data_IF_592697203186
#
_entry.id   IF_592697203186
#
_cell.length_a   1.000
_cell.length_b   1.000
_cell.length_c   1.000
_cell.angle_alpha   90.00
_cell.angle_beta   90.00
_cell.angle_gamma   90.00
#
_symmetry.space_group_name_H-M   'P 1'
#
loop_
_entity.id
_entity.type
_entity.pdbx_description
1 polymer ?
#
# COMPACT_ATOMS: atom_id res chain seq x y z
N UNK A 1 -18.18 55.79 46.61
CA UNK A 1 -18.57 54.18 46.63
C UNK A 1 -19.40 53.97 46.34
N UNK A 2 -19.54 53.45 45.00
CA UNK A 2 -20.55 52.87 43.98
C UNK A 2 -20.13 51.77 43.28
N UNK A 3 -20.79 50.74 43.30
CA UNK A 3 -20.50 49.29 42.71
C UNK A 3 -20.53 49.09 41.47
N UNK A 4 -19.23 48.50 40.97
CA UNK A 4 -19.22 48.49 39.62
C UNK A 4 -19.29 46.58 39.97
N UNK A 5 -20.07 46.13 39.48
CA UNK A 5 -20.78 44.69 39.29
C UNK A 5 -19.80 44.42 37.88
N UNK A 6 -19.06 43.51 37.68
CA UNK A 6 -18.56 42.92 36.86
C UNK A 6 -19.17 41.62 35.97
N UNK A 7 -19.24 42.14 35.16
CA UNK A 7 -20.00 40.87 34.42
C UNK A 7 -19.24 39.75 34.47
N UNK A 8 -19.79 38.32 35.12
CA UNK A 8 -19.07 37.28 34.75
C UNK A 8 -19.33 36.47 33.42
N UNK A 9 -17.95 35.93 32.63
CA UNK A 9 -18.23 35.62 31.37
C UNK A 9 -19.24 33.94 31.78
N UNK A 10 -20.38 34.10 31.08
CA UNK A 10 -20.85 32.68 31.02
C UNK A 10 -20.58 31.82 30.31
N UNK A 11 -20.74 30.85 30.96
CA UNK A 11 -19.92 29.29 30.65
C UNK A 11 -20.59 29.00 29.58
N UNK A 12 -20.27 28.87 28.52
CA UNK A 12 -20.27 28.01 26.91
C UNK A 12 -21.35 26.55 27.66
N UNK A 13 -22.27 26.36 27.23
CA UNK A 13 -23.47 25.46 27.21
C UNK A 13 -22.50 23.84 27.05
N UNK A 14 -22.55 22.71 27.52
CA UNK A 14 -21.59 21.59 27.44
C UNK A 14 -22.85 20.89 26.71
N UNK A 15 -22.51 20.61 25.60
CA UNK A 15 -23.23 20.13 24.38
C UNK A 15 -23.80 18.54 25.22
N UNK A 16 -24.94 18.15 25.60
CA UNK A 16 -25.23 17.05 26.24
C UNK A 16 -25.12 15.72 25.13
N UNK A 17 -24.88 14.75 25.34
CA UNK A 17 -24.61 13.85 23.76
C UNK A 17 -25.25 12.83 24.54
N UNK A 18 -26.68 12.33 23.27
CA UNK A 18 -26.98 12.01 23.31
C UNK A 18 -26.66 10.22 23.67
N UNK A 19 -27.64 9.19 23.93
CA UNK A 19 -27.06 7.61 24.10
C UNK A 19 -26.67 6.89 22.54
N UNK A 20 -27.38 7.47 22.04
CA UNK A 20 -26.91 6.92 20.31
C UNK A 20 -25.82 7.19 20.34
N UNK A 21 -25.44 8.40 20.35
CA UNK A 21 -24.08 9.10 20.08
C UNK A 21 -22.71 8.54 20.76
N UNK A 22 -23.08 8.52 22.57
CA UNK A 22 -22.44 7.37 22.71
C UNK A 22 -22.15 5.92 22.08
N UNK A 23 -23.01 5.39 22.26
CA UNK A 23 -22.93 3.73 21.30
C UNK A 23 -22.33 4.29 20.35
N UNK A 24 -22.57 4.97 19.11
CA UNK A 24 -22.12 4.94 17.90
C UNK A 24 -20.38 5.26 18.10
N UNK A 25 -19.86 6.27 19.24
CA UNK A 25 -18.54 6.18 19.48
C UNK A 25 -17.60 4.86 20.28
N UNK A 26 -18.36 4.34 20.77
CA UNK A 26 -18.25 2.86 21.49
C UNK A 26 -17.90 1.82 20.52
N UNK A 27 -18.83 1.42 18.97
CA UNK A 27 -18.65 1.40 18.77
C UNK A 27 -17.56 1.27 17.66
N UNK A 28 -17.36 2.85 16.77
CA UNK A 28 -15.98 3.13 16.30
C UNK A 28 -15.01 2.46 17.11
N UNK A 29 -14.77 3.07 18.12
CA UNK A 29 -13.66 2.41 18.82
C UNK A 29 -12.98 0.98 18.95
N UNK A 30 -14.42 0.63 19.33
CA UNK A 30 -14.30 -1.42 18.92
C UNK A 30 -13.58 -1.60 17.81
N UNK A 31 -13.83 -0.86 16.86
CA UNK A 31 -13.52 -1.26 15.42
C UNK A 31 -11.74 -0.54 15.08
N UNK A 32 -11.53 0.41 15.76
CA UNK A 32 -10.22 1.20 15.61
C UNK A 32 -9.40 0.51 16.72
N UNK A 33 -9.46 -0.25 17.44
CA UNK A 33 -8.73 -0.88 18.61
C UNK A 33 -8.51 -2.07 17.82
N UNK A 34 -9.31 -2.91 16.79
CA UNK A 34 -8.80 -3.32 16.11
C UNK A 34 -9.65 -5.02 16.90
N UNK A 35 -10.74 -4.96 17.85
CA UNK A 35 -11.92 -5.47 18.45
C UNK A 35 -12.75 -6.57 17.07
N UNK A 36 -13.01 -5.53 16.51
CA UNK A 36 -13.65 -5.67 15.25
C UNK A 36 -12.93 -6.02 13.94
N UNK A 37 -12.68 -6.16 13.08
CA UNK A 37 -11.94 -6.28 11.28
C UNK A 37 -12.36 -5.82 10.89
N UNK A 38 -11.85 -5.47 8.92
CA UNK A 38 -12.68 -5.16 8.16
C UNK A 38 -12.88 -6.16 7.41
N UNK A 39 -14.51 -6.49 7.31
CA UNK A 39 -15.11 -7.56 7.10
C UNK A 39 -16.17 -8.75 8.48
N UNK A 40 -15.58 -8.59 9.81
CA UNK A 40 -16.11 -9.03 10.70
C UNK A 40 -17.31 -8.15 10.79
N UNK A 41 -18.25 -9.32 11.20
CA UNK A 41 -19.46 -9.10 11.55
C UNK A 41 -19.84 -8.04 12.79
N UNK A 42 -21.12 -6.79 12.94
CA UNK A 42 -21.25 -6.25 13.94
C UNK A 42 -22.58 -7.12 14.36
N UNK A 43 -22.37 -7.67 15.68
CA UNK A 43 -23.38 -8.25 15.82
C UNK A 43 -24.05 -7.24 17.42
N UNK A 44 -25.29 -6.88 16.72
CA UNK A 44 -25.97 -6.01 17.87
C UNK A 44 -26.91 -6.04 18.89
N UNK A 45 -26.77 -7.70 19.39
CA UNK A 45 -27.08 -8.35 20.36
C UNK A 45 -25.89 -8.25 20.95
N UNK A 46 -25.19 -8.61 21.09
CA UNK A 46 -23.97 -8.50 21.83
C UNK A 46 -22.78 -7.14 22.36
N UNK A 47 -23.29 -6.83 20.98
CA UNK A 47 -23.09 -4.87 21.62
C UNK A 47 -24.01 -4.29 22.75
N UNK A 48 -25.28 -4.61 22.21
CA UNK A 48 -26.39 -4.15 23.65
C UNK A 48 -25.84 -4.45 24.92
N UNK A 49 -25.79 -6.14 24.72
CA UNK A 49 -25.43 -6.02 26.15
C UNK A 49 -24.39 -6.02 26.79
N UNK A 50 -22.83 -6.14 26.04
CA UNK A 50 -21.56 -5.50 26.24
C UNK A 50 -21.81 -4.00 26.91
N UNK A 51 -22.66 -3.31 26.42
CA UNK A 51 -22.68 -1.93 26.65
C UNK A 51 -24.00 -1.70 27.54
N UNK A 52 -24.55 -2.63 28.00
CA UNK A 52 -25.63 -2.33 29.02
C UNK A 52 -26.98 -1.86 28.64
N UNK A 53 -26.98 -1.71 27.49
CA UNK A 53 -28.47 -0.60 26.60
C UNK A 53 -28.86 -1.81 25.76
N UNK A 54 -30.30 -1.04 25.18
CA UNK A 54 -31.43 -1.88 24.34
C UNK A 54 -30.75 -2.27 22.91
N UNK A 55 -31.20 -2.73 22.33
CA UNK A 55 -30.84 -3.07 20.42
C UNK A 55 -31.47 -1.90 19.85
N UNK A 56 -32.08 -1.10 20.12
CA UNK A 56 -33.00 0.38 19.27
C UNK A 56 -31.67 1.47 19.12
N UNK A 57 -31.09 1.74 20.31
CA UNK A 57 -29.94 2.54 20.02
C UNK A 57 -28.97 2.13 19.32
N UNK A 58 -28.55 0.45 19.59
CA UNK A 58 -27.48 -0.47 18.42
C UNK A 58 -27.75 -0.11 17.16
N UNK A 59 -28.71 -0.45 17.11
CA UNK A 59 -29.29 -0.34 15.35
C UNK A 59 -29.28 1.31 14.93
N UNK A 60 -29.75 2.13 15.74
CA UNK A 60 -29.35 3.22 15.24
C UNK A 60 -28.04 3.71 14.93
N UNK A 61 -26.88 3.49 15.81
CA UNK A 61 -25.27 3.47 15.74
C UNK A 61 -24.97 3.23 14.63
N UNK A 62 -25.39 1.37 14.08
CA UNK A 62 -24.91 1.10 12.80
C UNK A 62 -25.35 1.55 12.31
N UNK A 63 -26.73 2.19 11.85
CA UNK A 63 -27.03 3.19 10.60
C UNK A 63 -26.57 4.34 10.17
N UNK A 64 -25.96 5.23 11.46
CA UNK A 64 -24.86 6.48 11.47
C UNK A 64 -23.73 5.48 10.88
N UNK A 65 -22.71 4.37 11.37
CA UNK A 65 -21.85 4.30 10.69
C UNK A 65 -21.91 3.52 9.49
N UNK A 66 -22.54 3.29 9.39
CA UNK A 66 -23.14 2.71 7.64
C UNK A 66 -23.04 4.36 6.37
N UNK A 67 -23.55 5.29 7.41
CA UNK A 67 -23.66 6.62 6.81
C UNK A 67 -21.97 6.91 6.44
N UNK A 68 -21.68 6.73 7.63
CA UNK A 68 -20.09 7.06 7.34
C UNK A 68 -19.39 6.79 6.82
N UNK A 69 -19.55 4.92 6.60
CA UNK A 69 -19.04 4.50 5.61
C UNK A 69 -17.78 3.56 6.40
N UNK A 70 -17.91 3.59 8.17
CA UNK A 70 -17.59 2.41 9.12
C UNK A 70 -17.88 1.34 8.42
N UNK A 71 -19.16 1.25 8.09
CA UNK A 71 -19.83 -0.18 8.21
C UNK A 71 -20.94 -0.62 6.68
N UNK A 72 -20.86 -1.46 6.59
CA UNK A 72 -21.70 -1.71 5.40
C UNK A 72 -22.91 -2.75 5.79
N UNK A 73 -24.07 -2.42 5.16
CA UNK A 73 -25.21 -3.01 5.59
C UNK A 73 -25.52 -4.34 4.18
N UNK A 74 -25.36 -5.28 4.11
CA UNK A 74 -26.42 -6.68 4.06
C UNK A 74 -27.65 -7.33 4.14
N UNK A 75 -28.35 -6.73 3.30
CA UNK A 75 -29.63 -7.52 3.48
C UNK A 75 -29.98 -8.97 3.78
N UNK A 76 -31.04 -8.86 5.04
CA UNK A 76 -30.86 -10.11 6.01
C UNK A 76 -29.37 -10.75 5.98
N UNK A 77 -28.67 -10.25 6.17
CA UNK A 77 -27.19 -10.71 6.88
C UNK A 77 -26.82 -10.06 7.93
N UNK A 78 -27.05 -8.52 7.78
CA UNK A 78 -26.86 -7.52 9.00
C UNK A 78 -25.72 -6.66 8.39
N UNK A 79 -24.99 -5.87 9.35
CA UNK A 79 -24.31 -5.00 9.31
C UNK A 79 -22.83 -5.48 9.47
N UNK A 80 -21.71 -4.78 8.18
CA UNK A 80 -20.30 -5.60 8.85
C UNK A 80 -19.18 -4.29 8.69
N UNK A 81 -17.95 -4.63 9.28
CA UNK A 81 -17.13 -3.89 8.95
C UNK A 81 -16.72 -3.78 7.76
N UNK A 82 -16.83 -2.47 7.10
CA UNK A 82 -16.21 -1.82 5.75
C UNK A 82 -15.14 -2.22 5.00
N UNK A 83 -14.60 -2.67 4.33
CA UNK A 83 -13.39 -3.43 3.75
C UNK A 83 -13.40 -2.71 2.69
N UNK A 84 -11.62 -2.11 2.26
CA UNK A 84 -11.63 -1.55 0.69
C UNK A 84 -10.98 -2.42 0.48
N UNK A 85 -11.23 -2.26 -1.04
CA UNK A 85 -10.08 -2.87 -2.14
C UNK A 85 -9.27 -2.12 -2.69
N UNK A 86 -8.28 -2.29 -3.09
CA UNK A 86 -7.21 -1.73 -3.95
C UNK A 86 -7.60 -0.46 -4.72
N UNK A 87 -8.72 -0.22 -5.50
CA UNK A 87 -8.88 0.72 -6.18
C UNK A 87 -9.35 2.09 -5.50
N UNK A 88 -10.40 1.58 -4.08
CA UNK A 88 -10.94 2.24 -3.62
C UNK A 88 -9.80 3.12 -2.79
N UNK A 89 -8.65 2.53 -2.26
CA UNK A 89 -7.46 2.41 -1.71
C UNK A 89 -6.90 4.11 -2.15
N UNK A 90 -6.52 3.63 -3.98
CA UNK A 90 -5.82 4.37 -4.77
C UNK A 90 -6.42 5.76 -4.62
N UNK A 91 -7.72 5.54 -5.44
CA UNK A 91 -8.75 6.76 -5.45
C UNK A 91 -8.69 7.48 -3.90
N UNK A 92 -9.23 7.12 -2.59
CA UNK A 92 -8.91 7.99 -1.26
C UNK A 92 -7.23 8.34 -0.95
N UNK A 93 -6.70 7.96 -1.81
CA UNK A 93 -4.95 8.26 -1.91
C UNK A 93 -4.95 9.86 -3.01
N UNK A 94 -5.53 9.31 -3.79
CA UNK A 94 -5.92 10.68 -4.65
C UNK A 94 -6.23 11.69 -4.44
N UNK A 95 -7.73 11.71 -3.62
CA UNK A 95 -8.33 12.59 -3.33
C UNK A 95 -7.90 13.45 -2.07
N UNK A 96 -7.62 12.53 -0.94
CA UNK A 96 -6.07 12.80 -0.16
C UNK A 96 -5.11 13.99 -0.33
N UNK A 97 -4.54 13.31 -1.35
CA UNK A 97 -3.16 14.35 -1.39
C UNK A 97 -3.86 15.64 -2.16
N UNK A 98 -5.12 15.93 -2.93
CA UNK A 98 -5.55 16.85 -3.50
C UNK A 98 -5.96 17.64 -2.31
N UNK A 99 -6.54 17.56 -1.35
CA UNK A 99 -7.18 17.77 0.08
C UNK A 99 -6.04 18.32 0.68
N UNK A 100 -5.24 18.20 1.54
CA UNK A 100 -4.08 17.97 1.95
C UNK A 100 -3.05 18.81 1.19
N UNK A 101 -2.48 18.48 -0.05
CA UNK A 101 -1.73 19.60 -0.59
C UNK A 101 -2.28 21.17 -0.95
N UNK A 102 -4.01 21.08 -1.07
CA UNK A 102 -4.26 22.56 -1.59
C UNK A 102 -4.56 23.51 -0.03
N UNK A 103 -4.81 22.30 1.00
CA UNK A 103 -4.89 23.17 2.49
C UNK A 103 -3.55 23.30 3.05
N UNK A 104 -2.33 22.44 2.78
CA UNK A 104 -0.88 22.73 3.09
C UNK A 104 -0.81 24.52 2.51
N UNK A 105 -0.77 24.50 1.35
CA UNK A 105 -0.64 25.60 0.20
C UNK A 105 -1.29 26.69 1.08
N UNK A 106 -2.50 26.81 0.95
CA UNK A 106 -3.16 27.76 2.08
C UNK A 106 -2.60 28.02 2.83
N UNK A 107 -2.22 26.74 4.12
CA UNK A 107 -1.58 27.44 5.53
C UNK A 107 -0.39 28.41 5.31
N UNK A 108 0.49 27.85 3.83
CA UNK A 108 1.36 28.99 4.22
C UNK A 108 1.13 30.03 4.21
N UNK A 109 0.42 30.90 3.56
CA UNK A 109 -0.32 31.87 3.63
C UNK A 109 -0.60 32.52 4.93
N UNK A 110 -1.20 31.93 5.42
CA UNK A 110 -2.78 32.30 6.69
C UNK A 110 -1.88 31.81 8.26
N UNK A 111 -1.51 30.31 8.24
CA UNK A 111 -0.83 29.82 9.33
C UNK A 111 -0.52 30.55 10.55
N UNK A 112 -1.34 30.51 11.70
CA UNK A 112 -1.09 31.09 12.87
C UNK A 112 -0.40 30.21 14.17
N UNK A 113 0.27 31.18 14.77
CA UNK A 113 1.05 30.83 16.05
C UNK A 113 0.60 29.21 16.97
N UNK A 114 -1.40 29.73 16.67
CA UNK A 114 -2.14 28.44 17.16
C UNK A 114 -2.15 27.23 16.58
N UNK A 115 -2.30 27.03 15.10
CA UNK A 115 -2.12 26.45 14.37
C UNK A 115 -1.03 25.46 14.45
N UNK A 116 0.24 26.27 14.40
CA UNK A 116 1.90 25.76 14.44
C UNK A 116 1.67 25.08 15.67
N UNK A 117 0.99 25.29 16.68
CA UNK A 117 0.94 24.82 18.48
C UNK A 117 0.15 23.16 18.32
N UNK A 118 -0.92 23.42 17.58
CA UNK A 118 -1.63 22.25 17.28
C UNK A 118 -0.88 21.04 16.38
N UNK A 119 -0.19 21.82 14.90
CA UNK A 119 0.49 20.43 14.37
C UNK A 119 1.28 20.01 15.04
N UNK A 120 2.10 20.68 15.86
CA UNK A 120 3.89 20.28 16.54
C UNK A 120 2.85 19.50 17.78
N UNK A 121 1.72 19.56 18.36
CA UNK A 121 0.73 18.72 19.04
C UNK A 121 0.80 17.39 18.96
N UNK A 122 0.03 17.53 17.90
CA UNK A 122 -0.16 16.36 16.99
C UNK A 122 0.91 15.70 16.29
N UNK A 123 2.02 16.16 16.29
CA UNK A 123 3.84 15.75 15.63
C UNK A 123 3.90 14.61 16.54
N UNK A 124 3.85 15.38 18.39
CA UNK A 124 4.01 14.75 19.74
C UNK A 124 4.11 13.32 19.65
N UNK A 125 2.32 13.37 19.50
CA UNK A 125 1.55 11.83 19.78
C UNK A 125 1.82 10.97 18.65
N UNK A 126 2.31 11.50 17.26
CA UNK A 126 2.61 10.36 16.43
C UNK A 126 4.16 9.67 16.72
N UNK A 127 5.21 10.91 16.63
CA UNK A 127 6.11 10.14 17.94
C UNK A 127 6.20 9.57 18.89
N UNK A 128 5.31 10.06 19.81
CA UNK A 128 4.82 8.64 21.40
C UNK A 128 4.33 7.37 20.97
N UNK A 129 3.17 7.67 19.89
CA UNK A 129 2.90 6.27 19.27
C UNK A 129 3.67 5.35 18.74
N UNK A 130 4.66 5.49 17.50
CA UNK A 130 5.77 5.18 17.18
C UNK A 130 6.93 4.54 18.26
N UNK A 131 7.24 5.67 18.95
CA UNK A 131 8.19 4.99 20.56
C UNK A 131 7.84 3.88 21.20
N UNK A 132 6.31 3.88 21.18
CA UNK A 132 5.42 3.03 21.83
C UNK A 132 5.42 1.30 21.71
N UNK A 133 5.54 1.37 20.34
CA UNK A 133 5.07 0.77 19.17
C UNK A 133 3.42 0.35 19.70
N UNK A 134 2.68 1.45 19.42
CA UNK A 134 1.32 1.12 19.69
C UNK A 134 0.86 1.45 18.28
N UNK A 135 0.24 0.49 17.39
CA UNK A 135 -0.13 0.90 16.01
C UNK A 135 -2.08 1.08 16.05
N UNK A 136 -2.31 0.75 17.18
CA UNK A 136 -3.92 1.47 16.99
C UNK A 136 -3.85 3.14 17.75
N UNK A 137 -2.87 3.42 18.01
CA UNK A 137 -2.51 4.99 18.79
C UNK A 137 -1.86 5.63 17.82
N UNK A 138 -1.69 4.94 16.81
CA UNK A 138 -0.59 5.93 15.97
C UNK A 138 -1.97 6.10 14.74
N UNK A 139 -2.81 5.34 14.41
CA UNK A 139 -3.98 5.37 13.71
C UNK A 139 -4.70 6.66 13.51
N UNK A 140 -4.93 7.29 15.23
CA UNK A 140 -5.49 8.18 15.88
C UNK A 140 -5.06 9.56 15.55
N UNK A 141 -3.26 9.59 15.78
CA UNK A 141 -2.25 10.53 16.05
C UNK A 141 -2.22 10.67 14.30
N UNK A 142 -2.05 9.81 13.55
CA UNK A 142 -2.10 9.93 11.96
C UNK A 142 -3.14 11.54 11.56
N UNK A 143 -4.03 10.53 11.73
CA UNK A 143 -5.00 11.10 11.22
C UNK A 143 -5.39 12.84 12.02
N UNK A 144 -4.68 12.68 13.06
CA UNK A 144 -5.06 14.29 14.00
C UNK A 144 -4.01 15.08 13.28
N UNK A 145 -2.63 14.39 12.88
CA UNK A 145 -1.75 15.31 12.55
C UNK A 145 -2.28 16.05 11.26
N UNK A 146 -2.82 14.87 10.15
CA UNK A 146 -3.18 15.20 9.13
C UNK A 146 -4.75 16.82 9.00
N UNK A 147 -5.08 16.30 9.97
CA UNK A 147 -6.40 17.29 10.09
C UNK A 147 -5.65 18.38 11.12
N UNK A 148 -4.59 18.80 11.54
CA UNK A 148 -4.49 19.65 11.75
C UNK A 148 -3.79 21.11 10.80
N UNK A 149 -3.12 19.97 9.71
CA UNK A 149 -2.58 20.76 8.68
C UNK A 149 -3.52 21.43 8.10
N UNK A 150 -4.54 20.65 7.60
CA UNK A 150 -5.85 21.11 6.94
C UNK A 150 -6.21 21.89 7.16
N UNK A 151 -6.49 21.64 8.88
CA UNK A 151 -7.02 22.90 9.58
C UNK A 151 -6.39 24.37 9.36
N UNK A 152 -5.12 24.17 9.53
CA UNK A 152 -4.09 25.49 9.15
C UNK A 152 -4.45 26.23 8.19
N UNK A 153 -4.94 26.12 6.90
CA UNK A 153 -5.31 26.27 6.07
C UNK A 153 -6.24 27.41 5.82
N UNK A 154 -7.06 27.03 6.59
CA UNK A 154 -8.67 27.94 7.28
C UNK A 154 -9.90 27.93 6.45
N UNK A 155 -9.60 26.95 5.79
CA UNK A 155 -10.72 26.38 4.79
C UNK A 155 -11.49 25.18 5.13
N UNK A 156 -12.32 25.87 5.60
CA UNK A 156 -13.82 24.71 6.50
C UNK A 156 -13.90 23.82 5.61
N UNK A 157 -14.35 23.71 4.04
CA UNK A 157 -15.15 23.10 3.39
C UNK A 157 -13.85 21.73 3.07
N UNK A 158 -12.21 22.41 2.90
CA UNK A 158 -11.21 21.32 2.72
C UNK A 158 -11.19 20.71 4.09
N UNK A 159 -11.52 20.89 5.17
CA UNK A 159 -11.47 20.62 6.89
C UNK A 159 -12.67 19.68 6.73
N UNK A 160 -13.62 20.31 6.42
CA UNK A 160 -15.06 19.34 6.81
C UNK A 160 -14.85 18.03 5.80
N UNK A 161 -13.98 18.18 4.83
CA UNK A 161 -14.00 16.91 3.61
C UNK A 161 -12.80 16.20 4.00
N UNK A 162 -12.33 16.34 4.13
CA UNK A 162 -10.91 15.53 4.78
C UNK A 162 -11.50 14.98 6.10
N UNK A 163 -12.20 15.47 7.31
CA UNK A 163 -12.92 14.95 7.97
C UNK A 163 -13.32 13.76 8.19
N UNK A 164 -14.20 14.27 6.73
CA UNK A 164 -15.43 12.88 6.22
C UNK A 164 -14.35 11.89 5.64
N UNK A 165 -13.31 11.75 5.27
CA UNK A 165 -12.39 10.98 4.45
C UNK A 165 -11.43 10.46 5.60
N UNK A 166 -11.53 11.02 6.61
CA UNK A 166 -10.60 10.34 7.61
C UNK A 166 -11.07 9.19 8.11
N UNK A 167 -12.37 9.08 8.25
CA UNK A 167 -13.10 7.38 8.89
C UNK A 167 -12.56 6.30 7.61
N UNK A 168 -13.10 6.93 6.37
CA UNK A 168 -11.56 5.57 5.61
C UNK A 168 -10.59 5.29 5.66
N UNK A 169 -9.65 6.37 5.90
CA UNK A 169 -8.41 6.09 6.23
C UNK A 169 -7.95 5.18 7.43
N UNK A 170 -8.86 5.93 8.24
CA UNK A 170 -8.92 4.49 9.90
C UNK A 170 -9.12 3.31 9.01
N UNK A 171 -10.27 3.31 8.30
CA UNK A 171 -10.06 1.59 7.67
C UNK A 171 -8.99 1.43 7.32
N UNK A 172 -8.07 1.54 6.23
CA UNK A 172 -7.17 1.59 5.92
C UNK A 172 -6.31 1.19 6.26
N UNK A 173 -5.57 2.22 7.56
CA UNK A 173 -4.89 1.80 8.81
C UNK A 173 -5.14 0.50 9.29
N UNK A 174 -6.23 0.26 9.67
CA UNK A 174 -6.89 -1.23 10.02
C UNK A 174 -6.24 -1.77 9.42
N UNK A 175 -6.31 -2.16 7.76
CA UNK A 175 -6.25 -3.89 7.44
C UNK A 175 -4.49 -3.66 7.27
N UNK A 176 -3.48 -2.29 7.65
CA UNK A 176 -2.20 -2.76 7.76
C UNK A 176 -1.26 -3.48 9.34
N UNK A 177 -0.30 -3.84 8.96
CA UNK A 177 0.34 -4.38 10.46
C UNK A 177 1.23 -3.73 10.23
N UNK A 178 2.00 -2.71 10.34
CA UNK A 178 3.02 -1.91 10.64
C UNK A 178 3.99 -2.61 11.31
N UNK A 179 5.58 -2.89 10.85
CA UNK A 179 6.45 -3.13 11.95
C UNK A 179 7.06 -1.87 12.63
N UNK A 180 7.81 -2.24 13.99
CA UNK A 180 7.89 -0.72 14.54
C UNK A 180 8.82 0.32 13.44
N UNK A 181 9.84 -0.12 12.40
CA UNK A 181 10.42 0.33 11.81
C UNK A 181 9.21 1.29 10.92
N UNK A 182 8.62 0.73 10.08
CA UNK A 182 7.43 1.46 9.75
C UNK A 182 6.62 2.47 10.32
N UNK A 183 6.35 2.06 11.12
CA UNK A 183 5.84 3.31 12.39
C UNK A 183 6.58 4.38 12.69
N UNK A 184 7.71 4.08 12.80
CA UNK A 184 8.81 5.57 12.97
C UNK A 184 9.33 6.19 11.55
N UNK A 185 9.15 5.36 10.58
CA UNK A 185 9.31 6.12 9.21
C UNK A 185 8.04 6.95 9.42
N UNK A 186 7.07 6.56 9.32
CA UNK A 186 5.80 7.63 9.30
C UNK A 186 6.14 8.85 10.16
N UNK A 187 6.08 8.62 11.15
CA UNK A 187 6.95 9.58 12.19
C UNK A 187 7.89 10.69 11.98
N UNK A 188 8.47 10.09 11.13
CA UNK A 188 9.73 10.72 10.82
C UNK A 188 9.49 12.13 9.51
N UNK A 189 8.46 11.17 8.85
CA UNK A 189 7.33 11.77 7.63
C UNK A 189 6.89 13.30 7.83
N UNK A 190 6.30 12.35 8.97
CA UNK A 190 5.40 13.79 9.80
C UNK A 190 6.30 15.20 10.06
N UNK A 191 7.81 14.91 10.67
CA UNK A 191 8.52 16.02 11.37
C UNK A 191 9.01 16.63 10.18
N UNK A 192 9.44 15.84 8.74
CA UNK A 192 9.84 16.55 7.38
C UNK A 192 9.26 17.56 7.21
N UNK A 193 7.10 17.24 7.36
CA UNK A 193 6.19 18.22 6.77
C UNK A 193 6.68 19.13 7.74
N UNK A 194 6.42 18.84 9.11
CA UNK A 194 6.17 20.11 10.41
C UNK A 194 7.76 20.77 9.84
N UNK A 195 8.61 20.87 9.63
CA UNK A 195 9.69 21.43 9.13
C UNK A 195 9.55 22.25 7.95
N UNK A 196 9.16 21.70 6.96
CA UNK A 196 8.92 22.70 5.84
C UNK A 196 7.64 23.49 5.80
N UNK A 197 6.43 23.12 6.91
CA UNK A 197 5.87 24.27 7.81
C UNK A 197 6.64 25.25 7.74
N UNK A 198 7.76 24.86 9.23
CA UNK A 198 8.08 26.30 9.66
C UNK A 198 8.90 26.98 9.23
N UNK A 199 9.79 26.46 8.01
CA UNK A 199 10.43 26.74 7.18
C UNK A 199 9.25 27.96 6.25
N UNK A 200 8.13 27.98 6.15
CA UNK A 200 7.18 28.62 5.31
C UNK A 200 7.98 28.19 3.84
N UNK A 201 8.13 27.46 2.84
CA UNK A 201 8.65 27.14 2.19
C UNK A 201 6.97 26.16 1.22
N UNK A 202 6.35 26.94 0.51
CA UNK A 202 5.41 26.38 -0.29
C UNK A 202 5.85 25.04 -1.12
N UNK A 203 6.89 25.20 -1.97
CA UNK A 203 7.43 24.24 -2.90
C UNK A 203 7.59 22.86 -1.75
N UNK A 204 8.73 23.17 -0.95
CA UNK A 204 9.40 21.89 -0.46
C UNK A 204 7.93 21.29 0.67
N UNK A 205 7.25 22.07 1.24
CA UNK A 205 5.84 21.51 1.72
C UNK A 205 5.05 20.23 1.04
N UNK A 206 5.04 20.91 -0.20
CA UNK A 206 4.05 20.25 -0.99
C UNK A 206 5.51 18.57 -1.73
N UNK A 207 5.95 18.94 -1.96
CA UNK A 207 6.66 18.20 -2.67
C UNK A 207 6.81 16.78 -1.39
N UNK A 208 7.27 17.60 0.15
CA UNK A 208 7.60 16.36 1.10
C UNK A 208 5.92 15.67 1.28
N UNK A 209 5.23 16.62 1.75
CA UNK A 209 3.87 16.28 1.67
C UNK A 209 3.20 15.24 0.66
N UNK A 210 3.33 15.52 -0.16
CA UNK A 210 2.65 14.87 -1.49
C UNK A 210 3.37 13.04 -1.78
N UNK A 211 5.07 13.01 -1.23
CA UNK A 211 5.54 12.45 -1.03
C UNK A 211 5.09 11.35 -0.25
N UNK A 212 5.52 11.72 1.17
CA UNK A 212 4.58 10.68 1.79
C UNK A 212 3.35 10.52 1.94
N UNK A 213 2.31 10.88 1.66
CA UNK A 213 1.06 10.46 0.84
C UNK A 213 1.08 9.62 -0.16
N UNK A 214 1.71 9.29 -0.96
CA UNK A 214 1.93 7.87 -1.96
C UNK A 214 2.47 7.22 -1.60
N UNK A 215 3.93 7.65 -1.10
CA UNK A 215 4.64 6.20 -0.68
C UNK A 215 4.11 5.47 0.69
N UNK A 216 3.07 6.26 1.11
CA UNK A 216 1.83 5.32 2.27
C UNK A 216 1.13 4.76 1.49
N UNK A 217 0.64 5.63 0.26
CA UNK A 217 -0.52 4.84 -0.50
C UNK A 217 0.34 3.44 -1.04
N UNK A 218 1.42 3.46 -1.54
CA UNK A 218 2.08 2.62 -2.37
C UNK A 218 2.33 1.23 -1.18
N UNK A 219 2.56 1.98 0.31
CA UNK A 219 3.10 1.11 1.45
C UNK A 219 1.43 -0.03 1.72
N UNK A 220 0.61 0.67 1.33
CA UNK A 220 -0.97 0.19 1.94
C UNK A 220 -1.15 -1.23 0.64
N UNK A 221 -1.02 -0.74 -0.52
CA UNK A 221 -1.32 -1.81 -1.46
C UNK A 221 -0.65 -2.33 -1.60
N UNK A 222 0.77 -2.61 -0.82
CA UNK A 222 1.68 -3.78 -1.26
C UNK A 222 0.84 -5.04 0.61
N UNK A 223 0.15 -4.52 1.37
CA UNK A 223 -1.00 -4.92 2.31
C UNK A 223 -2.40 -5.67 1.31
N UNK A 224 -2.67 -4.95 0.35
CA UNK A 224 -4.20 -5.59 -0.08
C UNK A 224 -4.08 -6.19 -0.88
N UNK A 225 -4.74 -7.33 -0.78
CA UNK A 225 -4.66 -7.97 -2.30
C UNK A 225 -6.12 -7.24 -3.18
N UNK A 226 -6.03 -7.74 -4.49
CA UNK A 226 -6.93 -7.34 -5.64
C UNK A 226 -8.37 -6.66 -4.70
N UNK A 227 -9.15 -7.74 -3.83
CA UNK A 227 -10.24 -7.75 -3.50
C UNK A 227 -10.36 -7.29 -1.81
N UNK A 228 -9.07 -6.31 -1.39
CA UNK A 228 -9.04 -5.78 -0.40
C UNK A 228 -8.35 -6.78 0.67
N UNK A 229 -8.70 -8.01 0.73
CA UNK A 229 -8.18 -9.21 1.33
C UNK A 229 -6.28 -8.86 2.20
N UNK A 230 -6.69 -8.53 3.38
CA UNK A 230 -5.17 -8.68 3.79
C UNK A 230 -4.23 -9.03 3.63
N UNK A 231 -2.65 -9.61 2.68
CA UNK A 231 -1.89 -10.11 1.99
C UNK A 231 -0.97 -10.72 3.80
N UNK A 232 -0.47 -11.97 4.03
CA UNK A 232 -0.07 -12.00 4.96
C UNK A 232 1.55 -11.51 5.10
N UNK A 233 1.59 -11.40 6.79
CA UNK A 233 2.44 -10.71 7.33
C UNK A 233 3.98 -11.24 6.39
N UNK A 234 4.87 -10.35 5.99
CA UNK A 234 6.33 -11.11 5.79
C UNK A 234 6.93 -11.95 6.28
N UNK A 235 6.86 -11.27 7.64
CA UNK A 235 7.01 -12.44 8.88
C UNK A 235 6.22 -13.65 9.28
N UNK A 236 5.05 -13.52 8.90
CA UNK A 236 4.20 -15.06 8.72
C UNK A 236 4.69 -16.06 7.59
N UNK A 237 5.56 -15.30 6.41
CA UNK A 237 6.27 -16.28 5.42
C UNK A 237 7.12 -16.49 6.02
N UNK A 238 7.28 -17.41 6.69
CA UNK A 238 8.54 -18.53 7.07
C UNK A 238 9.45 -18.42 5.92
N UNK A 239 10.40 -18.11 5.94
CA UNK A 239 11.58 -18.02 4.74
C UNK A 239 12.23 -19.32 4.76
N UNK A 240 11.22 -20.18 5.89
CA UNK A 240 11.92 -22.09 5.92
C UNK A 240 9.89 -22.94 5.89
N UNK A 241 9.56 -21.57 5.33
CA UNK A 241 8.06 -22.55 5.70
C UNK A 241 8.16 -23.37 3.81
N UNK A 242 8.42 -24.56 4.18
CA UNK A 242 9.43 -25.53 3.35
C UNK A 242 8.12 -25.62 2.27
N UNK A 243 8.77 -25.67 0.67
CA UNK A 243 7.84 -26.51 -0.05
C UNK A 243 6.77 -26.50 -0.49
N UNK A 244 5.77 -25.64 -0.14
CA UNK A 244 4.43 -25.91 -0.50
C UNK A 244 4.04 -26.27 -1.81
N UNK A 245 4.55 -28.17 -1.73
CA UNK A 245 4.57 -29.12 -2.53
C UNK A 245 3.85 -28.17 -3.85
N UNK A 246 4.67 -28.07 -4.92
CA UNK A 246 4.19 -27.42 -6.35
C UNK A 246 2.88 -28.50 -6.68
N UNK A 247 1.97 -27.78 -6.62
CA UNK A 247 0.96 -28.62 -7.43
C UNK A 247 0.15 -28.52 -8.77
N UNK A 248 1.47 -28.05 -9.73
CA UNK A 248 1.32 -28.99 -10.79
C UNK A 248 2.07 -30.03 -11.32
N UNK A 249 2.01 -31.16 -11.97
CA UNK A 249 2.73 -32.24 -12.48
C UNK A 249 3.46 -31.89 -13.16
N UNK A 250 5.05 -32.46 -13.10
CA UNK A 250 6.29 -31.99 -14.26
C UNK A 250 7.11 -31.32 -13.84
N UNK A 251 8.30 -31.00 -14.29
CA UNK A 251 9.49 -30.96 -13.69
C UNK A 251 9.70 -29.22 -14.49
N UNK A 252 10.09 -28.18 -14.26
CA UNK A 252 10.40 -26.82 -15.04
C UNK A 252 11.94 -26.67 -15.38
N UNK A 253 12.37 -26.75 -16.53
CA UNK A 253 13.37 -26.21 -17.07
C UNK A 253 13.35 -25.40 -17.74
N UNK A 254 15.00 -24.58 -18.02
CA UNK A 254 15.06 -23.57 -18.99
C UNK A 254 15.46 -24.16 -20.06
N UNK A 255 15.74 -23.55 -21.41
CA UNK A 255 16.37 -23.23 -22.73
C UNK A 255 16.27 -22.26 -23.15
N UNK A 256 17.59 -22.18 -23.59
CA UNK A 256 17.48 -20.82 -24.72
C UNK A 256 16.77 -20.95 -25.71
N UNK A 257 16.22 -19.56 -26.19
CA UNK A 257 15.33 -19.04 -27.37
C UNK A 257 16.16 -19.21 -28.60
N UNK A 258 15.25 -19.90 -29.31
CA UNK A 258 16.08 -20.26 -31.16
C UNK A 258 15.00 -19.21 -31.95
N UNK A 259 15.51 -18.85 -33.51
CA UNK A 259 14.57 -17.85 -33.94
C UNK A 259 13.07 -18.57 -34.38
N UNK A 260 13.07 -19.67 -34.66
CA UNK A 260 11.42 -20.17 -34.79
C UNK A 260 10.53 -20.18 -32.99
N UNK A 261 11.16 -19.72 -32.17
CA UNK A 261 10.36 -19.24 -30.78
C UNK A 261 10.06 -17.76 -31.09
N UNK A 262 10.74 -16.94 -31.42
CA UNK A 262 10.06 -15.01 -32.22
C UNK A 262 8.43 -15.10 -32.32
N UNK A 263 7.58 -15.72 -32.94
CA UNK A 263 6.44 -15.72 -32.96
C UNK A 263 5.95 -15.74 -31.68
N UNK A 264 5.73 -16.55 -30.99
CA UNK A 264 5.69 -17.13 -29.90
C UNK A 264 5.68 -16.35 -28.74
N UNK A 265 6.92 -15.44 -29.09
CA UNK A 265 7.30 -14.92 -28.01
C UNK A 265 6.91 -13.53 -28.11
N UNK A 266 6.36 -13.03 -29.04
CA UNK A 266 5.26 -11.91 -29.70
C UNK A 266 4.23 -11.95 -29.06
N UNK A 267 3.53 -13.35 -29.14
CA UNK A 267 2.34 -13.69 -28.42
C UNK A 267 2.15 -13.10 -27.04
N UNK A 268 3.37 -13.65 -26.10
CA UNK A 268 3.63 -13.77 -24.78
C UNK A 268 3.98 -12.63 -24.37
N UNK A 269 4.81 -11.67 -25.13
CA UNK A 269 4.93 -10.43 -24.96
C UNK A 269 3.76 -9.61 -24.77
N UNK A 270 2.52 -9.68 -25.80
CA UNK A 270 1.13 -9.08 -25.95
C UNK A 270 0.47 -9.13 -24.25
N UNK A 271 0.27 -10.51 -24.49
CA UNK A 271 -0.55 -10.71 -23.26
C UNK A 271 0.56 -10.00 -21.89
N UNK A 272 1.79 -9.99 -21.89
CA UNK A 272 2.27 -9.38 -20.43
C UNK A 272 1.67 -7.83 -21.16
N UNK A 273 2.65 -7.26 -22.02
CA UNK A 273 1.80 -5.62 -22.04
C UNK A 273 -0.06 -5.51 -21.47
N UNK A 274 -0.46 -6.06 -21.84
CA UNK A 274 -1.98 -6.05 -21.52
C UNK A 274 -2.23 -6.65 -19.92
N UNK A 275 -1.34 -7.30 -19.30
CA UNK A 275 -1.59 -7.76 -17.96
C UNK A 275 -1.25 -6.72 -17.03
N UNK A 276 0.23 -5.66 -17.88
CA UNK A 276 0.62 -4.38 -17.20
C UNK A 276 0.11 -3.21 -17.67
N UNK A 277 -1.25 -3.00 -18.29
CA UNK A 277 -2.29 -2.63 -18.63
C UNK A 277 -1.36 -1.44 -19.64
N UNK A 278 -0.62 -1.58 -20.33
CA UNK A 278 0.61 -1.19 -21.09
C UNK A 278 -0.17 -1.09 -22.47
N UNK A 279 -0.78 0.04 -22.82
CA UNK A 279 -0.95 -0.19 -24.46
C UNK A 279 0.38 -0.08 -25.61
N UNK A 280 0.52 -1.23 -25.88
CA UNK A 280 1.73 -1.46 -26.54
C UNK A 280 1.66 -1.13 -28.48
N UNK A 281 1.79 -0.32 -28.85
CA UNK A 281 1.22 0.23 -30.30
C UNK A 281 1.39 -0.57 -31.55
N UNK A 282 2.61 -1.35 -31.20
CA UNK A 282 3.10 -2.62 -32.34
C UNK A 282 2.27 -3.74 -32.35
N UNK A 283 2.59 -3.53 -33.84
CA UNK A 283 1.65 -5.28 -34.04
C UNK A 283 2.52 -6.61 -33.42
N UNK A 284 1.91 -7.98 -33.75
CA UNK A 284 2.60 -9.19 -33.35
C UNK A 284 3.88 -9.19 -34.57
N UNK A 285 3.56 -8.97 -35.87
CA UNK A 285 4.93 -8.87 -36.59
C UNK A 285 5.83 -8.18 -36.19
N UNK A 286 5.20 -6.86 -35.79
CA UNK A 286 6.44 -6.21 -35.57
C UNK A 286 7.03 -5.92 -34.02
N UNK A 287 6.53 -6.84 -33.27
CA UNK A 287 7.27 -7.98 -31.92
C UNK A 287 8.45 -8.20 -32.11
N UNK A 288 7.79 -9.39 -32.92
CA UNK A 288 8.69 -10.64 -33.66
C UNK A 288 10.19 -10.29 -34.15
N UNK A 289 10.21 -8.90 -34.83
CA UNK A 289 10.99 -8.35 -35.52
C UNK A 289 11.96 -7.70 -34.29
N UNK A 290 11.39 -6.99 -32.97
CA UNK A 290 11.83 -6.45 -32.37
C UNK A 290 12.41 -7.52 -31.38
N UNK A 291 12.23 -8.55 -31.05
CA UNK A 291 12.85 -9.95 -30.71
C UNK A 291 14.16 -10.47 -31.10
N UNK A 292 14.26 -9.96 -32.57
CA UNK A 292 15.00 -10.26 -33.74
C UNK A 292 16.52 -9.50 -33.59
N UNK A 293 16.33 -8.04 -33.11
CA UNK A 293 17.10 -7.08 -32.89
C UNK A 293 17.37 -6.94 -31.44
N UNK A 294 16.77 -7.20 -30.61
CA UNK A 294 16.99 -7.60 -28.65
C UNK A 294 17.77 -8.33 -28.58
N UNK A 295 17.90 -9.43 -29.66
CA UNK A 295 18.84 -10.56 -28.97
C UNK A 295 20.20 -10.33 -29.71
N UNK A 296 20.05 -9.90 -31.64
CA UNK A 296 20.79 -10.02 -32.21
C UNK A 296 21.74 -8.84 -32.30
N UNK A 297 21.35 -7.50 -31.81
CA UNK A 297 22.03 -5.97 -31.76
C UNK A 297 22.34 -5.12 -30.73
N UNK A 298 21.18 -6.18 -29.62
CA UNK A 298 21.36 -5.34 -28.34
C UNK A 298 21.95 -6.27 -26.93
N UNK A 299 22.27 -7.47 -27.30
CA UNK A 299 23.06 -8.31 -26.33
C UNK A 299 22.19 -8.50 -25.10
N UNK A 300 20.83 -8.99 -25.73
CA UNK A 300 19.62 -9.68 -24.87
C UNK A 300 19.71 -11.18 -24.90
N UNK A 301 19.89 -11.86 -23.65
CA UNK A 301 19.43 -12.97 -23.94
C UNK A 301 18.16 -13.29 -23.19
N UNK A 302 17.32 -14.36 -24.01
CA UNK A 302 15.99 -14.97 -23.53
C UNK A 302 16.22 -16.36 -23.35
N UNK A 303 15.74 -16.85 -22.81
CA UNK A 303 15.58 -17.94 -22.20
C UNK A 303 13.83 -18.30 -21.85
N UNK A 304 13.61 -19.53 -22.33
CA UNK A 304 11.95 -19.95 -22.37
C UNK A 304 11.90 -21.17 -21.16
N UNK A 305 10.94 -20.89 -20.85
CA UNK A 305 10.47 -21.97 -19.21
C UNK A 305 9.50 -23.54 -19.80
N UNK A 306 10.00 -24.35 -19.97
CA UNK A 306 9.77 -25.46 -20.09
C UNK A 306 8.62 -26.54 -18.54
N UNK A 307 7.44 -26.36 -19.21
CA UNK A 307 6.91 -27.67 -18.09
C UNK A 307 6.94 -29.10 -19.31
N UNK A 308 7.87 -30.29 -18.83
CA UNK A 308 8.12 -31.09 -19.39
C UNK A 308 8.77 -30.85 -21.34
N UNK A 309 7.56 -31.25 -22.11
CA UNK A 309 8.25 -30.48 -23.56
C UNK A 309 7.21 -29.69 -23.87
N UNK A 310 6.42 -28.47 -22.75
CA UNK A 310 5.63 -27.93 -23.35
C UNK A 310 6.20 -26.14 -22.44
N UNK A 311 6.41 -25.10 -23.80
CA UNK A 311 6.69 -23.46 -23.11
C UNK A 311 5.50 -23.17 -22.74
N UNK A 312 5.81 -22.40 -21.16
CA UNK A 312 4.55 -22.26 -20.42
C UNK A 312 5.37 -20.75 -19.96
N UNK A 313 6.71 -20.33 -20.25
CA UNK A 313 6.71 -18.65 -20.29
C UNK A 313 8.03 -18.32 -20.80
N UNK A 314 8.57 -17.01 -20.51
CA UNK A 314 10.14 -16.70 -20.98
C UNK A 314 10.56 -15.86 -19.98
N UNK A 315 11.67 -15.80 -19.95
CA UNK A 315 12.14 -14.37 -19.40
C UNK A 315 13.26 -13.58 -20.04
N UNK A 316 13.21 -12.30 -20.08
CA UNK A 316 14.75 -11.88 -20.50
C UNK A 316 15.88 -10.92 -19.90
N UNK A 317 17.09 -11.32 -20.24
CA UNK A 317 18.14 -10.91 -19.19
C UNK A 317 18.90 -9.95 -19.91
N UNK A 318 20.03 -10.02 -19.35
CA UNK A 318 21.17 -8.99 -19.67
C UNK A 318 22.27 -8.64 -18.97
N UNK A 319 23.33 -9.13 -18.81
CA UNK A 319 24.70 -8.58 -17.35
C UNK A 319 24.93 -7.31 -18.02
N UNK A 320 24.99 -6.40 -17.00
CA UNK A 320 25.43 -5.04 -17.43
C UNK A 320 26.24 -4.15 -15.95
N UNK A 321 27.20 -3.39 -16.60
CA UNK A 321 27.81 -2.98 -15.58
C UNK A 321 26.95 -2.49 -13.98
N UNK A 322 27.81 -2.21 -13.15
CA UNK A 322 27.02 -1.87 -12.17
C UNK A 322 27.41 -0.38 -11.55
N UNK A 323 26.32 0.52 -11.76
CA UNK A 323 26.24 1.95 -11.47
C UNK A 323 27.40 2.26 -10.24
N UNK A 324 27.39 1.33 -9.37
CA UNK A 324 28.14 2.07 -7.94
C UNK A 324 29.65 1.21 -7.96
N UNK A 325 29.68 0.55 -8.65
CA UNK A 325 31.42 -0.54 -8.62
C UNK A 325 31.59 -0.75 -10.35
N UNK A 326 32.52 -0.06 -10.61
CA UNK A 326 32.90 0.04 -12.53
C UNK A 326 33.70 -1.01 -12.62
N UNK A 327 33.92 -2.58 -11.58
CA UNK A 327 34.42 -3.56 -11.67
C UNK A 327 33.73 -4.39 -11.44
N UNK A 328 32.62 -4.41 -11.14
CA UNK A 328 31.17 -5.62 -10.81
C UNK A 328 30.04 -5.11 -11.93
N UNK A 329 29.47 -6.80 -12.32
CA UNK A 329 28.41 -6.71 -13.00
C UNK A 329 27.34 -7.03 -12.57
N UNK A 330 26.12 -6.63 -13.04
CA UNK A 330 24.97 -7.19 -12.32
C UNK A 330 24.01 -8.18 -13.06
N UNK A 331 22.91 -8.34 -12.88
CA UNK A 331 21.95 -8.94 -13.48
C UNK A 331 20.80 -8.29 -13.69
N UNK A 332 20.94 -8.03 -14.80
CA UNK A 332 19.05 -7.20 -15.30
C UNK A 332 17.64 -8.11 -16.22
N UNK A 333 17.02 -8.11 -15.18
CA UNK A 333 15.68 -9.24 -15.63
C UNK A 333 14.59 -8.27 -16.23
N UNK A 334 14.48 -8.02 -17.45
CA UNK A 334 13.45 -6.87 -18.21
C UNK A 334 12.24 -7.42 -18.32
N UNK A 335 12.04 -8.87 -18.83
CA UNK A 335 11.05 -9.09 -18.64
C UNK A 335 10.53 -11.02 -17.82
N UNK A 336 9.71 -10.68 -17.09
CA UNK A 336 9.19 -12.04 -16.69
C UNK A 336 8.16 -12.99 -16.55
N UNK A 337 7.49 -13.61 -17.64
CA UNK A 337 6.60 -14.16 -18.30
C UNK A 337 5.72 -15.82 -17.69
N UNK A 338 5.20 -15.69 -17.42
CA UNK A 338 4.46 -17.08 -17.20
C UNK A 338 2.93 -16.82 -17.95
N UNK A 339 2.39 -18.14 -19.00
CA UNK A 339 1.38 -17.94 -19.49
C UNK A 339 0.21 -17.73 -18.67
N UNK A 340 -1.20 -17.63 -18.69
CA UNK A 340 -2.27 -16.72 -18.00
C UNK A 340 -2.61 -18.13 -16.95
N UNK A 341 -2.99 -19.13 -18.18
CA UNK A 341 -3.35 -20.32 -17.13
C UNK A 341 -2.59 -21.21 -16.55
N UNK A 342 -1.25 -20.87 -16.15
CA UNK A 342 0.01 -21.54 -15.65
C UNK A 342 0.25 -20.77 -14.32
N UNK A 343 -0.36 -19.58 -14.43
CA UNK A 343 0.22 -19.00 -13.18
C UNK A 343 -0.40 -19.06 -11.77
N UNK A 344 -1.62 -20.01 -11.04
CA UNK A 344 -1.68 -20.94 -9.95
C UNK A 344 -0.69 -22.11 -9.60
N UNK A 345 -0.39 -22.31 -8.75
CA UNK A 345 0.07 -23.21 -8.34
C UNK A 345 1.76 -23.60 -8.27
N UNK A 346 2.36 -22.33 -8.15
CA UNK A 346 3.56 -22.23 -7.88
C UNK A 346 4.65 -22.15 -9.07
N UNK A 347 4.47 -22.26 -10.19
CA UNK A 347 5.21 -22.41 -11.62
C UNK A 347 6.08 -21.37 -11.73
N UNK A 348 5.03 -19.89 -11.33
CA UNK A 348 6.47 -18.76 -11.66
C UNK A 348 7.78 -18.85 -10.39
N UNK A 349 7.31 -19.68 -9.28
CA UNK A 349 8.61 -19.75 -8.56
C UNK A 349 9.84 -20.87 -9.25
N UNK A 350 8.94 -21.77 -9.59
CA UNK A 350 10.16 -23.26 -10.23
C UNK A 350 10.60 -22.48 -11.45
N UNK A 351 10.29 -21.62 -12.20
CA UNK A 351 10.96 -20.82 -13.30
C UNK A 351 11.86 -20.52 -13.07
N UNK A 352 11.55 -19.37 -12.10
CA UNK A 352 12.68 -17.85 -11.62
C UNK A 352 13.81 -19.01 -10.93
N UNK A 353 13.29 -19.88 -10.07
CA UNK A 353 14.33 -20.75 -9.20
C UNK A 353 15.42 -21.59 -10.31
N UNK A 354 14.62 -21.95 -11.50
CA UNK A 354 15.51 -22.84 -12.39
C UNK A 354 16.14 -21.95 -13.47
N UNK A 355 15.84 -20.53 -13.79
CA UNK A 355 16.56 -19.55 -14.63
C UNK A 355 17.87 -19.38 -14.04
N UNK A 356 17.87 -18.70 -12.52
CA UNK A 356 18.81 -18.64 -11.69
C UNK A 356 19.85 -19.79 -11.37
N UNK A 357 18.94 -21.02 -11.45
CA UNK A 357 20.22 -22.48 -11.25
C UNK A 357 21.01 -22.47 -12.87
N UNK A 358 20.20 -22.31 -13.94
CA UNK A 358 20.83 -22.64 -15.36
C UNK A 358 21.60 -21.19 -15.97
N UNK A 359 21.24 -19.95 -15.16
CA UNK A 359 22.24 -18.89 -15.81
C UNK A 359 23.42 -17.53 -14.87
N UNK A 360 22.79 -17.68 -13.92
CA UNK A 360 23.53 -17.00 -12.76
C UNK A 360 24.19 -17.81 -11.90
N UNK A 361 25.18 -16.88 -11.50
CA UNK A 361 26.29 -17.16 -10.71
C UNK A 361 26.14 -16.92 -9.39
N UNK A 362 26.28 -17.51 -8.33
CA UNK A 362 26.70 -17.54 -7.01
C UNK A 362 26.94 -16.03 -6.65
N UNK A 363 26.39 -15.18 -5.98
CA UNK A 363 26.84 -13.60 -5.42
C UNK A 363 26.48 -12.96 -6.94
N UNK A 364 25.76 -13.02 -7.69
CA UNK A 364 25.05 -12.24 -8.67
C UNK A 364 24.24 -11.43 -8.24
N UNK A 365 24.18 -10.29 -8.43
CA UNK A 365 22.99 -9.43 -7.93
C UNK A 365 21.85 -9.11 -9.32
N UNK A 366 20.76 -9.87 -9.29
CA UNK A 366 19.45 -9.46 -9.76
C UNK A 366 18.50 -8.58 -9.97
N UNK A 367 18.53 -7.78 -10.56
CA UNK A 367 17.52 -6.40 -10.32
C UNK A 367 16.61 -6.16 -11.69
N UNK A 368 15.62 -5.86 -10.96
CA UNK A 368 14.08 -5.09 -11.90
C UNK A 368 13.39 -4.35 -12.06
N UNK A 369 13.38 -3.99 -12.65
CA UNK A 369 12.25 -2.88 -12.85
C UNK A 369 10.54 -3.49 -12.58
N UNK A 370 9.60 -3.23 -11.28
CA UNK A 370 8.66 -3.98 -11.19
C UNK A 370 7.61 -2.50 -11.89
N UNK A 371 6.81 -2.46 -12.71
CA UNK A 371 5.71 -1.72 -12.71
C UNK A 371 4.38 -1.53 -11.73
N UNK A 372 4.72 -0.54 -11.72
CA UNK A 372 3.65 0.21 -10.12
C UNK A 372 2.60 -0.54 -10.73
N UNK A 373 1.87 -0.60 -11.81
CA UNK A 373 0.73 -0.58 -12.81
C UNK A 373 0.04 -2.53 -12.60
N UNK A 374 1.41 -3.43 -12.34
CA UNK A 374 1.12 -5.12 -11.86
C UNK A 374 1.44 -5.02 -10.68
N UNK A 375 0.74 -4.96 -9.25
CA UNK A 375 0.79 -4.76 -8.22
C UNK A 375 0.87 -6.66 -7.94
N UNK A 376 0.06 -7.61 -8.94
CA UNK A 376 0.11 -8.78 -8.88
C UNK A 376 1.92 -9.43 -9.26
N UNK A 377 2.78 -8.76 -9.89
CA UNK A 377 3.85 -8.78 -10.16
C UNK A 377 4.86 -8.77 -9.21
N UNK A 378 4.46 -7.12 -8.86
CA UNK A 378 5.26 -6.64 -7.58
C UNK A 378 5.32 -8.05 -6.51
N UNK A 379 3.94 -8.39 -6.26
CA UNK A 379 3.98 -9.38 -5.34
C UNK A 379 4.72 -10.68 -5.11
N UNK A 380 4.60 -11.24 -6.34
CA UNK A 380 5.54 -12.36 -6.60
C UNK A 380 6.55 -12.50 -6.36
N UNK A 381 7.72 -11.40 -7.03
CA UNK A 381 8.62 -10.75 -6.82
C UNK A 381 9.36 -10.63 -5.50
N UNK A 382 8.57 -10.08 -4.72
CA UNK A 382 8.64 -9.35 -2.96
C UNK A 382 8.54 -11.41 -2.44
N UNK A 383 7.72 -12.17 -2.87
CA UNK A 383 8.04 -14.19 -2.61
C UNK A 383 8.51 -14.67 -3.13
N UNK A 384 9.08 -14.14 -4.10
CA UNK A 384 10.47 -14.90 -4.50
C UNK A 384 11.67 -14.37 -4.00
N UNK A 385 12.22 -13.63 -3.22
CA UNK A 385 13.41 -12.91 -2.36
C UNK A 385 13.86 -11.84 -2.91
N UNK A 386 12.88 -10.99 -3.90
CA UNK A 386 13.21 -9.54 -3.91
C UNK A 386 12.78 -8.64 -2.92
N UNK A 387 13.71 -7.25 -2.69
CA UNK A 387 14.04 -6.73 -1.92
C UNK A 387 13.39 -5.22 -2.66
N UNK A 388 12.61 -4.38 -2.10
CA UNK A 388 12.65 -2.67 -2.79
C UNK A 388 13.85 -2.14 -2.86
N UNK A 389 14.76 -1.52 -3.76
CA UNK A 389 15.67 -0.45 -4.01
C UNK A 389 15.63 1.03 -4.68
N UNK A 390 15.24 1.69 -4.09
CA UNK A 390 14.95 3.23 -4.95
C UNK A 390 14.08 2.88 -6.33
N UNK A 391 13.32 2.43 -5.99
CA UNK A 391 12.20 1.90 -7.75
C UNK A 391 12.13 0.54 -8.45
N UNK A 392 13.31 -0.22 -7.82
CA UNK A 392 14.12 -1.62 -8.65
C UNK A 392 13.64 -2.57 -7.47
N UNK A 393 13.59 -3.51 -7.77
CA UNK A 393 13.71 -4.98 -7.05
C UNK A 393 15.30 -5.18 -7.53
N UNK A 394 15.41 -6.29 -5.88
CA UNK A 394 16.76 -6.60 -6.02
C UNK A 394 17.03 -7.81 -4.94
N UNK A 395 17.46 -9.17 -5.80
CA UNK A 395 17.59 -10.28 -5.56
C UNK A 395 19.24 -10.97 -5.76
N UNK A 396 19.89 -11.20 -4.48
CA UNK A 396 21.50 -12.04 -4.24
C UNK A 396 21.33 -13.34 -4.37
N UNK A 397 22.16 -13.93 -5.42
CA UNK A 397 21.80 -15.30 -5.24
C UNK A 397 22.70 -15.98 -4.82
N UNK A 398 21.84 -17.12 -3.88
CA UNK A 398 22.46 -17.66 -2.42
C UNK A 398 23.48 -18.90 -2.98
N UNK A 399 24.61 -19.02 -2.27
CA UNK A 399 25.23 -20.18 -2.77
C UNK A 399 24.25 -21.33 -2.06
N UNK A 400 24.43 -22.65 -2.55
CA UNK A 400 23.77 -23.70 -2.53
C UNK A 400 23.89 -23.97 -0.71
N UNK A 401 25.14 -23.14 0.07
CA UNK A 401 25.82 -24.13 1.06
C UNK A 401 25.01 -23.41 2.61
N UNK A 402 24.51 -21.90 2.00
CA UNK A 402 24.42 -21.23 3.13
C UNK A 402 22.82 -20.88 3.52
#
# INVERSE_FOLDING_TARGET
MMDSTAEEPGASPVKRRTLVETVTEEISQIILNGELRPGDKLREAEIAERLGVSRGPVREASRRLQETGLLTGHPFRGSFVRKLNQREVADIYTLRAVLECTAAEEAVRVIEASDFAGIEAALRETETAALANAPGRMIEADVAFHAALCRAGHNERITDTFTRLATELRLVHLMMHPDPEQLQAAARGHAAILEAVRARSTERLLAVLKAHILDERDIVLQYLGPHGDSLPKSADLDPKGGAGASKFAGKVTVRPHVRSDFPLLARMNRELADDEGHRNPMTIEQMEARFGRFVDEEGWSVDLFMLDDEVVGYATHRREPEPSDPSGERVFLRQFYIVRHYRRDGLGQAAFDALVAARFRPGDRVILEAIENNPGGRVFWLRVGFTPYSSILEHFVRSPLD
#
